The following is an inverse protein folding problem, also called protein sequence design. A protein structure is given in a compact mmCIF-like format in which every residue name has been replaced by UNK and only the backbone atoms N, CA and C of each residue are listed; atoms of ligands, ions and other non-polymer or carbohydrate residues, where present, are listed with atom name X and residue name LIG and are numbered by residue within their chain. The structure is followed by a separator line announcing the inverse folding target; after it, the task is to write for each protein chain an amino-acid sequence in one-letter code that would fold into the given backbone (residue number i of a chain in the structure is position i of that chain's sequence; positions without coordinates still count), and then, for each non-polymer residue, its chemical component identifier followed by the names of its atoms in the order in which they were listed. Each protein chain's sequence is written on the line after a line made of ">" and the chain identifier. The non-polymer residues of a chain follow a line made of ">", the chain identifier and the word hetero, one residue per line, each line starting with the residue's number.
data_IF_622758002641
#
_entry.id   IF_622758002641
#
_cell.length_a   1.000
_cell.length_b   1.000
_cell.length_c   1.000
_cell.angle_alpha   90.00
_cell.angle_beta   90.00
_cell.angle_gamma   90.00
#
_symmetry.space_group_name_H-M   'P 1'
#
loop_
_entity.id
_entity.type
_entity.pdbx_description
1 polymer ?
#
# COMPACT_ATOMS: atom_id res chain seq x y z
N UNK A 1 6.82 9.96 5.40
CA UNK A 1 7.12 9.50 6.37
C UNK A 1 7.40 7.92 6.28
N UNK A 2 8.20 7.04 7.22
CA UNK A 2 8.75 5.77 6.78
C UNK A 2 7.71 5.55 7.85
N UNK A 3 6.80 4.00 6.53
CA UNK A 3 5.41 3.76 7.31
C UNK A 3 5.71 1.66 7.49
N UNK A 4 6.70 1.39 6.26
CA UNK A 4 7.05 0.27 6.55
C UNK A 4 8.78 -0.04 7.11
N UNK A 5 8.86 -1.04 7.66
CA UNK A 5 10.57 -1.31 8.33
C UNK A 5 11.34 -1.41 7.05
N UNK A 6 10.79 -1.84 5.78
CA UNK A 6 11.77 -2.05 5.00
C UNK A 6 10.66 -1.98 3.62
N UNK A 7 10.86 -1.89 2.28
CA UNK A 7 10.23 -2.02 0.77
C UNK A 7 8.75 -2.81 0.66
N UNK A 8 8.00 -2.25 0.28
CA UNK A 8 6.65 -3.07 0.14
C UNK A 8 7.21 -4.68 -0.99
N UNK A 9 8.15 -4.52 -1.48
CA UNK A 9 8.91 -6.08 -2.77
C UNK A 9 8.90 -6.48 -1.22
N UNK A 10 10.01 -5.97 -0.42
CA UNK A 10 10.56 -6.76 0.59
C UNK A 10 9.33 -7.75 1.53
N UNK A 11 8.19 -6.91 1.66
CA UNK A 11 7.32 -7.36 2.21
C UNK A 11 6.57 -8.47 1.19
N UNK A 12 6.35 -8.39 0.12
CA UNK A 12 5.87 -9.20 -0.18
C UNK A 12 6.52 -10.32 -0.62
N UNK A 13 8.25 -10.45 -1.10
CA UNK A 13 8.87 -11.34 -1.13
C UNK A 13 8.82 -12.37 0.29
N UNK A 14 8.92 -11.68 1.49
CA UNK A 14 8.93 -12.48 2.65
C UNK A 14 8.09 -13.04 3.12
N UNK A 15 6.10 -12.49 2.90
CA UNK A 15 5.39 -13.43 2.42
C UNK A 15 4.94 -14.34 2.07
N UNK A 16 6.23 -14.62 0.19
CA UNK A 16 6.23 -15.59 -0.59
C UNK A 16 7.25 -16.67 -0.22
N UNK A 17 8.10 -15.98 0.53
CA UNK A 17 8.77 -17.42 1.20
C UNK A 17 9.92 -17.59 0.15
N UNK A 18 10.15 -19.18 -0.08
CA UNK A 18 10.55 -19.71 -0.95
C UNK A 18 10.10 -19.64 -2.32
N UNK A 19 8.85 -19.70 -2.32
CA UNK A 19 8.21 -19.32 -3.38
C UNK A 19 8.05 -17.75 -4.55
N UNK A 20 8.82 -17.64 -3.66
CA UNK A 20 8.78 -15.77 -4.50
C UNK A 20 9.22 -15.60 -6.06
N UNK A 21 9.57 -16.61 -6.34
CA UNK A 21 10.15 -17.02 -8.11
C UNK A 21 8.98 -17.38 -8.81
N UNK A 22 8.00 -17.65 -7.95
CA UNK A 22 6.51 -18.39 -8.62
C UNK A 22 5.84 -17.23 -9.12
N UNK A 23 5.84 -15.70 -8.35
CA UNK A 23 5.03 -15.04 -8.66
C UNK A 23 5.71 -13.53 -9.38
N UNK A 24 4.71 -13.12 -9.85
CA UNK A 24 5.27 -11.64 -10.27
C UNK A 24 4.42 -10.79 -9.50
N UNK A 25 6.38 -10.49 -8.74
CA UNK A 25 6.65 -9.47 -7.31
C UNK A 25 6.10 -8.35 -7.80
N UNK A 26 6.64 -8.15 -9.03
CA UNK A 26 6.29 -6.27 -9.46
C UNK A 26 4.87 -6.13 -9.74
N UNK A 27 4.18 -7.06 -10.24
CA UNK A 27 2.80 -7.10 -10.55
C UNK A 27 1.83 -6.98 -9.19
N UNK A 28 2.37 -7.56 -8.12
CA UNK A 28 1.48 -7.92 -6.87
C UNK A 28 1.88 -6.21 -6.13
N UNK A 29 3.46 -6.31 -5.86
CA UNK A 29 3.58 -4.59 -5.65
C UNK A 29 2.57 -3.55 -5.99
N UNK A 30 2.23 -3.94 -7.27
CA UNK A 30 1.83 -2.65 -7.69
C UNK A 30 0.02 -2.41 -7.54
N UNK A 31 -0.17 -4.17 -7.39
CA UNK A 31 -2.02 -4.27 -7.18
C UNK A 31 -1.70 -3.89 -4.84
N UNK A 32 -0.73 -4.54 -4.66
CA UNK A 32 -1.06 -3.28 -3.32
C UNK A 32 -0.51 -2.57 -3.49
N UNK A 33 -0.02 -1.57 -4.25
CA UNK A 33 0.10 0.08 -3.11
C UNK A 33 -1.00 0.75 -4.20
N UNK A 34 -1.67 -0.01 -5.16
CA UNK A 34 -3.03 0.68 -5.91
C UNK A 34 -4.05 0.62 -4.84
N UNK A 35 -4.54 -0.59 -4.40
CA UNK A 35 -5.39 -1.17 -3.18
C UNK A 35 -5.17 -0.08 -1.61
N UNK A 36 -3.77 0.20 -1.76
CA UNK A 36 -3.68 0.76 -0.49
C UNK A 36 -4.27 2.63 -0.46
N UNK A 37 -3.74 2.97 -1.98
CA UNK A 37 -4.39 4.41 -2.14
C UNK A 37 -5.26 4.77 -2.59
N UNK A 38 -5.93 3.61 -3.00
CA UNK A 38 -7.75 3.62 -3.10
C UNK A 38 -7.96 3.58 -1.60
N UNK A 39 -7.61 3.04 -1.02
CA UNK A 39 -8.17 3.04 0.80
C UNK A 39 -7.85 4.37 1.44
N UNK A 40 -6.19 5.12 1.33
CA UNK A 40 -6.07 6.33 1.36
C UNK A 40 -7.47 7.47 0.86
N UNK A 41 -8.06 7.27 -0.37
CA UNK A 41 -8.54 8.14 -1.07
C UNK A 41 -10.38 8.05 -0.54
N UNK A 42 -10.36 6.73 -0.04
CA UNK A 42 -11.96 6.27 0.29
C UNK A 42 -11.62 6.77 1.46
N UNK A 43 -10.69 7.03 2.27
CA UNK A 43 -10.86 7.19 3.68
C UNK A 43 -10.45 9.12 4.16
N UNK A 44 -10.61 9.66 2.85
CA UNK A 44 -9.89 10.99 2.41
C UNK A 44 -8.77 11.68 2.77
N UNK A 45 -7.82 10.90 3.08
CA UNK A 45 -6.31 10.79 3.16
C UNK A 45 -5.75 11.30 1.80
N UNK A 46 -5.53 12.52 1.37
CA UNK A 46 -4.28 12.64 0.30
C UNK A 46 -2.84 12.30 0.46
N UNK A 47 -2.15 11.27 0.75
CA UNK A 47 -0.97 10.71 0.86
C UNK A 47 -1.19 9.46 -0.43
N UNK A 48 0.00 8.75 -0.88
CA UNK A 48 0.20 7.87 -1.67
C UNK A 48 1.91 7.16 -0.71
N UNK A 49 1.37 5.52 -0.89
CA UNK A 49 2.63 5.05 -0.54
C UNK A 49 3.42 4.30 -1.84
N UNK A 50 4.79 4.23 -1.70
CA UNK A 50 5.29 4.03 -2.52
C UNK A 50 6.35 2.91 -2.34
N UNK A 51 6.80 2.52 -3.25
CA UNK A 51 7.16 1.39 -3.17
C UNK A 51 8.67 0.69 -1.98
N UNK A 52 9.15 2.33 -1.57
CA UNK A 52 10.22 2.08 -0.31
C UNK A 52 9.08 1.97 0.62
N UNK A 53 8.46 1.51 0.58
CA UNK A 53 7.32 1.57 2.10
C UNK A 53 6.78 3.02 2.85
N UNK A 54 7.19 3.91 2.02
CA UNK A 54 7.31 5.41 2.93
C UNK A 54 6.16 5.82 2.22
N UNK A 55 4.90 6.39 3.02
CA UNK A 55 4.11 7.54 2.79
C UNK A 55 4.24 9.50 2.59
N UNK A 56 3.83 9.29 1.57
CA UNK A 56 4.42 11.33 1.39
C UNK A 56 2.85 11.75 1.39
N UNK A 57 2.45 12.76 2.16
CA UNK A 57 1.69 13.60 2.32
C UNK A 57 1.20 14.67 1.23
N UNK A 58 0.36 14.97 0.19
CA UNK A 58 0.28 16.14 -0.71
C UNK A 58 -0.06 17.29 0.32
N UNK A 59 0.64 18.19 0.43
CA UNK A 59 0.70 19.93 0.36
C UNK A 59 0.01 20.33 -0.55
N UNK A 60 -1.36 20.88 -0.30
CA UNK A 60 -1.66 21.46 -1.49
C UNK A 60 -2.79 22.34 -0.18
N UNK A 61 -2.28 23.11 -0.14
CA UNK A 61 -2.98 24.52 1.00
C UNK A 61 -3.84 25.17 0.50
N UNK A 62 -4.07 24.92 -0.96
CA UNK A 62 -5.76 25.75 -2.12
C UNK A 62 -6.50 24.91 -2.32
N UNK A 63 -6.26 23.58 -1.78
CA UNK A 63 -6.98 22.89 -2.96
C UNK A 63 -8.65 22.97 -1.87
N UNK A 64 -9.46 22.99 -2.96
CA UNK A 64 -11.27 22.95 -2.17
C UNK A 64 -11.09 21.63 -1.28
N UNK A 65 -11.87 21.76 -0.05
CA UNK A 65 -12.04 20.72 0.79
C UNK A 65 -10.54 20.30 1.63
N UNK A 66 -9.44 21.00 1.41
CA UNK A 66 -8.41 20.83 2.75
C UNK A 66 -8.99 21.17 4.17
N UNK A 67 -9.64 22.16 4.53
CA UNK A 67 -9.64 22.00 5.75
C UNK A 67 -10.83 21.12 6.61
N UNK A 68 -11.81 19.85 5.65
CA UNK A 68 -12.01 19.16 5.39
C UNK A 68 -12.18 17.76 6.33
N UNK A 69 -10.67 17.58 6.08
CA UNK A 69 -9.42 16.41 5.80
C UNK A 69 -9.05 15.98 7.10
N UNK A 70 -9.16 14.51 7.35
CA UNK A 70 -8.34 13.71 8.39
C UNK A 70 -6.95 14.38 8.36
N UNK A 71 -5.87 14.65 9.65
CA UNK A 71 -4.81 14.19 9.54
C UNK A 71 -4.79 12.74 9.00
N UNK A 72 -3.41 12.69 8.61
CA UNK A 72 -2.93 10.97 8.38
C UNK A 72 -1.94 10.75 9.54
N UNK A 73 -2.70 9.81 10.75
CA UNK A 73 -1.86 9.02 11.68
C UNK A 73 -1.48 7.75 11.33
N UNK A 74 -0.87 7.48 12.18
CA UNK A 74 -0.38 5.65 11.86
C UNK A 74 -0.94 4.83 12.45
N UNK A 75 -2.22 5.01 13.12
CA UNK A 75 -3.14 4.08 13.42
C UNK A 75 -4.12 3.74 12.07
N UNK A 76 -4.18 5.12 11.21
CA UNK A 76 -5.30 5.31 10.29
C UNK A 76 -4.63 4.31 9.28
N UNK A 77 -3.02 4.29 8.85
CA UNK A 77 -2.32 3.42 8.00
C UNK A 77 -2.20 1.64 8.57
N UNK A 78 -2.44 1.71 9.71
CA UNK A 78 -2.19 0.42 9.96
C UNK A 78 -3.97 -0.58 9.53
N UNK A 79 -4.35 0.46 10.01
CA UNK A 79 -6.30 -0.28 9.58
C UNK A 79 -6.23 -0.39 8.06
N UNK A 80 -5.92 0.20 7.04
CA UNK A 80 -5.87 0.68 5.83
C UNK A 80 -4.67 -0.87 5.35
N UNK A 81 -3.85 -1.49 5.89
CA UNK A 81 -2.58 -2.64 5.47
C UNK A 81 -3.67 -3.45 6.13
N UNK A 82 -3.99 -3.59 7.52
CA UNK A 82 -5.01 -4.80 7.41
C UNK A 82 -6.10 -5.04 6.79
N UNK A 83 -6.48 -4.19 5.97
CA UNK A 83 -7.64 -4.43 5.00
C UNK A 83 -7.40 -5.02 3.95
N UNK A 84 -6.20 -5.11 3.57
CA UNK A 84 -6.06 -5.49 2.23
C UNK A 84 -5.29 -6.89 2.22
N UNK A 85 -5.69 -7.78 1.55
CA UNK A 85 -5.93 -9.42 1.54
C UNK A 85 -4.80 -9.67 0.42
N UNK A 86 -3.15 -10.17 0.93
CA UNK A 86 -1.86 -9.70 0.36
C UNK A 86 -1.88 -11.11 -0.55
N UNK A 87 -2.19 -12.55 0.24
CA UNK A 87 -2.80 -13.79 0.08
C UNK A 87 -3.71 -13.56 -1.13
N UNK A 88 -4.64 -13.01 -1.43
CA UNK A 88 -5.39 -13.00 -2.44
C UNK A 88 -4.94 -12.31 -3.27
N UNK A 89 -4.20 -11.21 -3.18
CA UNK A 89 -3.36 -10.57 -4.70
C UNK A 89 -2.66 -11.49 -5.29
N UNK A 90 -1.82 -12.47 -4.62
CA UNK A 90 -0.38 -13.34 -4.71
C UNK A 90 -1.59 -14.66 -5.17
N UNK A 91 -2.50 -14.60 -5.06
CA UNK A 91 -3.11 -15.89 -5.58
C UNK A 91 -3.82 -15.60 -6.76
N UNK A 92 -4.56 -14.61 -7.05
CA UNK A 92 -4.83 -14.25 -8.51
C UNK A 92 -3.18 -13.96 -9.72
N UNK A 93 -2.24 -13.83 -8.88
CA UNK A 93 -1.03 -13.42 -9.70
C UNK A 93 0.00 -15.21 -10.04
N UNK A 94 -0.40 -15.71 -9.46
CA UNK A 94 0.24 -17.22 -9.38
C UNK A 94 0.07 -17.35 -11.17
N UNK A 95 1.51 -17.71 -11.61
CA UNK A 95 2.09 -18.03 -12.15
C UNK A 95 1.76 -19.56 -12.44
N UNK A 96 1.84 -19.88 -12.01
CA UNK A 96 1.76 -21.67 -11.88
C UNK A 96 0.67 -22.40 -12.51
N UNK A 97 -0.54 -21.81 -12.54
CA UNK A 97 -1.99 -22.48 -12.80
C UNK A 97 -2.27 -22.46 -14.37
#
# INVERSE_FOLDING_TARGET
>A
MQYFNASIETMVRDFAGDFADDFDIDAIVADYIDQFDAKLVELGYMASLHDDGSVTEWDWADMPGWNERTPLERDGLDVIAAGIDLGDIMARRDLTA
#
